data_IF_472779728098
#
_entry.id   IF_472779728098
#
_cell.length_a   1.000
_cell.length_b   1.000
_cell.length_c   1.000
_cell.angle_alpha   90.00
_cell.angle_beta   90.00
_cell.angle_gamma   90.00
#
_symmetry.space_group_name_H-M   'P 1'
#
loop_
_entity.id
_entity.type
_entity.pdbx_description
1 polymer ?
#
# COMPACT_ATOMS: atom_id res chain seq x y z
N UNK A 1 -29.84 14.35 -35.43
CA UNK A 1 -30.61 16.63 -35.03
C UNK A 1 -32.05 15.97 -34.40
N UNK A 2 -31.33 16.53 -33.10
CA UNK A 2 -32.27 17.19 -31.83
C UNK A 2 -32.06 17.04 -30.84
N UNK A 3 -31.77 18.77 -30.90
CA UNK A 3 -31.81 19.28 -29.91
C UNK A 3 -32.36 19.58 -28.78
N UNK A 4 -32.59 19.78 -27.69
CA UNK A 4 -33.58 20.18 -27.03
C UNK A 4 -33.03 20.83 -25.79
N UNK A 5 -33.92 21.67 -25.69
CA UNK A 5 -34.02 23.85 -25.71
C UNK A 5 -33.73 24.35 -24.52
N UNK A 6 -32.71 25.52 -24.37
CA UNK A 6 -32.62 26.04 -23.15
C UNK A 6 -33.22 26.17 -22.38
N UNK A 7 -33.19 26.35 -20.86
CA UNK A 7 -33.98 27.06 -19.68
C UNK A 7 -32.60 27.94 -19.15
N UNK A 8 -32.88 29.13 -18.96
CA UNK A 8 -32.63 30.17 -18.75
C UNK A 8 -33.31 30.20 -17.31
N UNK A 9 -32.50 30.01 -15.84
CA UNK A 9 -33.09 30.87 -14.66
C UNK A 9 -31.65 31.69 -14.55
N UNK A 10 -32.14 32.98 -14.05
CA UNK A 10 -31.45 34.02 -13.35
C UNK A 10 -31.27 34.37 -12.14
N UNK A 11 -30.45 35.04 -11.49
CA UNK A 11 -29.99 35.82 -10.67
C UNK A 11 -29.39 35.10 -8.97
N UNK A 12 -28.47 35.12 -8.34
CA UNK A 12 -27.63 35.94 -7.52
C UNK A 12 -28.96 36.14 -6.27
N UNK A 13 -28.26 34.99 -4.77
CA UNK A 13 -28.35 36.25 -3.34
C UNK A 13 -26.75 35.62 -3.09
N UNK A 14 -26.41 36.58 -2.99
CA UNK A 14 -24.56 36.79 -2.18
C UNK A 14 -24.83 36.63 -0.78
N UNK A 15 -25.36 35.69 -0.11
CA UNK A 15 -25.28 35.48 1.25
C UNK A 15 -23.94 36.05 2.58
N UNK A 16 -24.65 36.65 3.38
CA UNK A 16 -23.47 37.64 4.23
C UNK A 16 -22.17 36.69 4.81
N UNK A 17 -21.24 36.77 4.49
CA UNK A 17 -19.87 36.62 5.56
C UNK A 17 -20.03 36.66 7.02
N UNK A 18 -20.00 35.25 7.82
CA UNK A 18 -19.95 34.91 9.27
C UNK A 18 -18.72 35.82 9.74
N UNK A 19 -18.86 37.19 10.55
CA UNK A 19 -18.10 37.82 11.79
C UNK A 19 -16.99 36.65 12.24
N UNK A 20 -16.08 37.10 12.39
CA UNK A 20 -14.46 36.18 13.08
C UNK A 20 -15.53 36.51 14.97
N UNK A 21 -15.87 35.37 15.30
CA UNK A 21 -16.07 34.97 16.34
C UNK A 21 -15.28 34.03 17.48
N UNK A 22 -14.47 34.70 18.56
CA UNK A 22 -13.07 34.19 19.01
C UNK A 22 -14.17 33.01 19.95
N UNK A 23 -12.77 31.65 19.46
CA UNK A 23 -13.00 31.12 20.85
C UNK A 23 -11.74 29.62 21.05
N UNK A 24 -10.54 30.22 21.34
CA UNK A 24 -9.64 29.31 21.45
C UNK A 24 -10.50 28.22 22.49
N UNK A 25 -11.48 27.26 22.77
CA UNK A 25 -12.08 26.56 23.65
C UNK A 25 -10.92 25.31 23.59
N UNK A 26 -10.24 25.20 24.67
CA UNK A 26 -9.40 24.37 25.15
C UNK A 26 -9.44 22.34 24.47
N UNK A 27 -8.70 22.30 23.93
CA UNK A 27 -8.69 20.57 23.57
C UNK A 27 -9.40 19.74 24.09
N UNK A 28 -10.00 18.55 23.95
CA UNK A 28 -9.59 17.26 24.19
C UNK A 28 -8.62 16.71 22.80
N UNK A 29 -7.60 16.62 23.55
CA UNK A 29 -7.43 15.49 22.67
C UNK A 29 -7.57 14.37 22.77
N UNK A 30 -8.79 14.32 21.45
CA UNK A 30 -9.57 13.08 21.39
C UNK A 30 -8.76 11.87 20.86
N UNK A 31 -8.39 11.25 22.32
CA UNK A 31 -7.23 9.93 22.04
C UNK A 31 -8.22 9.30 20.96
N UNK A 32 -7.81 9.00 19.89
CA UNK A 32 -8.57 8.06 18.56
C UNK A 32 -7.62 6.62 18.97
N UNK A 33 -8.92 6.15 19.58
CA UNK A 33 -8.20 4.63 19.68
C UNK A 33 -6.64 4.31 18.42
N UNK A 34 -5.68 4.72 18.82
CA UNK A 34 -4.88 3.76 17.58
C UNK A 34 -5.42 2.34 17.69
N UNK A 35 -6.12 2.15 16.59
CA UNK A 35 -6.07 0.22 16.47
C UNK A 35 -5.29 -0.13 16.29
N UNK A 36 -4.18 -0.65 17.43
CA UNK A 36 -3.22 -1.72 17.66
C UNK A 36 -3.43 -2.35 16.97
N UNK A 37 -3.38 -2.64 15.40
CA UNK A 37 -3.28 -3.89 14.61
C UNK A 37 -2.22 -4.66 15.16
N UNK A 38 -2.73 -5.46 15.99
CA UNK A 38 -1.91 -6.74 16.55
C UNK A 38 -2.90 -7.36 14.78
N UNK A 39 -1.75 -7.49 14.06
CA UNK A 39 -1.55 -8.27 12.48
C UNK A 39 -1.44 -9.65 13.00
N UNK A 40 -2.06 -10.08 13.10
CA UNK A 40 -2.30 -11.67 13.01
C UNK A 40 -1.76 -12.23 11.58
N UNK A 41 -0.76 -11.88 11.26
CA UNK A 41 -0.05 -12.48 9.90
C UNK A 41 -0.02 -13.52 9.91
N UNK A 42 -0.82 -14.18 8.98
CA UNK A 42 -0.89 -15.76 9.18
C UNK A 42 -0.03 -15.59 7.95
N UNK A 43 1.14 -16.76 8.23
CA UNK A 43 1.84 -17.54 7.23
C UNK A 43 1.61 -17.47 6.09
N UNK A 44 2.23 -16.75 5.25
CA UNK A 44 2.50 -16.24 3.80
C UNK A 44 3.74 -16.39 3.28
N UNK A 45 3.00 -16.74 1.48
CA UNK A 45 4.53 -17.19 0.88
C UNK A 45 4.63 -16.33 -0.58
N UNK A 46 4.25 -15.18 0.21
CA UNK A 46 4.24 -13.91 -0.62
C UNK A 46 5.49 -13.17 -1.11
N UNK A 47 6.04 -12.98 -2.31
CA UNK A 47 7.03 -12.67 -2.51
C UNK A 47 6.61 -10.94 -3.50
N UNK A 48 7.07 -9.90 -3.29
CA UNK A 48 6.43 -8.55 -3.69
C UNK A 48 7.88 -8.48 -4.60
N UNK A 49 7.64 -7.35 -5.43
CA UNK A 49 8.59 -6.60 -6.39
C UNK A 49 8.82 -4.94 -5.43
N UNK A 50 9.87 -5.45 -5.36
CA UNK A 50 10.06 -3.89 -4.47
C UNK A 50 11.41 -2.82 -4.81
N UNK A 51 11.66 -1.66 -4.96
CA UNK A 51 12.91 -0.78 -4.76
C UNK A 51 13.69 -1.14 -3.99
N UNK A 52 15.16 -0.84 -3.78
CA UNK A 52 15.87 -0.78 -2.82
C UNK A 52 15.69 0.54 -1.97
N UNK A 53 15.00 1.48 -1.82
CA UNK A 53 14.77 2.96 -1.70
C UNK A 53 14.19 2.95 -0.12
N UNK A 54 14.76 4.20 0.02
CA UNK A 54 14.01 4.69 1.78
C UNK A 54 12.52 5.00 1.54
N UNK A 55 11.37 5.19 0.58
CA UNK A 55 10.42 5.47 0.17
C UNK A 55 9.99 4.11 0.14
N UNK A 56 10.11 2.71 -0.28
CA UNK A 56 9.80 1.43 0.05
C UNK A 56 9.58 1.58 0.95
N UNK A 57 11.14 1.61 1.88
CA UNK A 57 11.21 0.51 3.04
C UNK A 57 10.40 1.15 4.15
N UNK A 58 10.19 2.77 4.10
CA UNK A 58 9.40 3.57 5.06
C UNK A 58 7.54 2.76 4.61
N UNK A 59 7.25 2.59 3.49
CA UNK A 59 6.15 2.17 3.13
C UNK A 59 5.96 0.54 3.51
N UNK A 60 7.30 -0.33 3.08
CA UNK A 60 6.81 -1.81 4.13
C UNK A 60 6.52 -1.67 5.08
N UNK A 61 7.24 -0.95 6.25
CA UNK A 61 7.47 -0.89 7.71
C UNK A 61 5.88 -0.20 8.37
N UNK A 62 5.18 1.03 7.36
CA UNK A 62 3.99 1.47 7.92
C UNK A 62 3.02 0.21 7.72
N UNK A 63 3.11 -0.81 6.51
CA UNK A 63 1.94 -1.85 6.28
C UNK A 63 2.62 -2.98 7.20
N UNK A 64 3.67 -3.46 7.00
CA UNK A 64 3.87 -5.12 8.03
C UNK A 64 4.62 -4.78 8.83
N UNK A 65 5.19 -3.78 9.77
CA UNK A 65 5.89 -3.45 10.88
C UNK A 65 7.54 -3.71 10.68
N UNK A 66 8.22 -4.18 9.36
CA UNK A 66 9.18 -4.74 9.75
C UNK A 66 9.68 -3.97 8.61
N UNK A 67 11.12 -3.79 8.63
CA UNK A 67 12.05 -3.35 7.20
C UNK A 67 11.85 -4.88 5.88
N UNK A 68 11.91 -4.74 5.29
CA UNK A 68 11.60 -5.45 3.75
C UNK A 68 12.92 -6.23 4.17
N UNK A 69 12.82 -7.61 3.82
CA UNK A 69 14.00 -8.74 3.51
C UNK A 69 13.87 -9.59 2.66
N UNK A 70 14.90 -8.86 1.76
CA UNK A 70 15.14 -9.09 0.01
C UNK A 70 16.10 -10.55 -0.23
N UNK A 71 15.14 -11.25 -1.13
CA UNK A 71 15.24 -12.71 -1.95
C UNK A 71 15.94 -12.54 -3.06
N UNK A 72 16.98 -13.52 -3.78
CA UNK A 72 17.19 -13.51 -4.73
C UNK A 72 16.05 -14.16 -5.52
N UNK A 73 16.36 -14.54 -6.61
CA UNK A 73 15.75 -15.51 -7.76
C UNK A 73 15.86 -16.29 -6.96
N UNK A 74 16.90 -17.49 -6.86
CA UNK A 74 17.33 -19.00 -6.20
C UNK A 74 16.92 -18.90 -5.30
N UNK A 75 16.87 -18.24 -4.29
CA UNK A 75 16.72 -18.16 -3.01
C UNK A 75 15.21 -18.07 -2.69
N UNK A 76 14.11 -17.81 -4.23
CA UNK A 76 12.84 -17.55 -3.69
C UNK A 76 12.41 -18.78 -4.60
N UNK A 77 12.78 -19.23 -5.81
CA UNK A 77 12.73 -20.34 -5.90
C UNK A 77 12.87 -21.68 -5.03
N UNK A 78 13.53 -21.75 -4.42
CA UNK A 78 14.09 -22.78 -3.28
C UNK A 78 13.47 -22.60 -1.93
N UNK A 79 12.50 -21.54 -1.95
CA UNK A 79 11.72 -21.43 -0.62
C UNK A 79 10.70 -21.88 -1.25
N UNK A 80 10.26 -21.29 -2.21
CA UNK A 80 8.66 -22.30 -2.61
C UNK A 80 9.07 -23.49 -2.72
N UNK A 81 9.98 -24.44 -3.21
CA UNK A 81 10.10 -25.96 -3.53
C UNK A 81 10.19 -26.23 -2.08
N UNK A 82 10.65 -25.79 -0.81
CA UNK A 82 11.12 -26.20 0.31
C UNK A 82 9.51 -25.94 1.76
N UNK A 83 8.57 -25.33 0.79
CA UNK A 83 7.60 -25.13 0.95
C UNK A 83 7.53 -23.95 2.21
N UNK A 84 8.71 -23.13 2.15
CA UNK A 84 8.56 -22.10 3.22
C UNK A 84 7.34 -20.75 3.51
N UNK A 85 7.26 -20.39 4.92
CA UNK A 85 6.45 -19.45 4.77
C UNK A 85 6.73 -18.84 5.72
N UNK A 86 6.44 -16.85 5.44
CA UNK A 86 6.83 -16.28 6.49
C UNK A 86 5.98 -14.96 7.23
N UNK A 87 6.22 -14.79 8.60
CA UNK A 87 4.96 -13.49 8.91
C UNK A 87 4.98 -12.46 8.52
N UNK A 88 5.94 -12.14 6.82
CA UNK A 88 5.97 -10.81 6.36
C UNK A 88 6.55 -11.41 5.04
N UNK A 89 5.32 -10.80 3.90
CA UNK A 89 6.14 -10.85 2.32
C UNK A 89 7.75 -10.78 2.59
N UNK A 90 8.47 -11.60 1.43
CA UNK A 90 9.77 -11.02 1.54
C UNK A 90 9.48 -10.09 -0.18
N UNK A 91 10.89 -9.67 0.32
CA UNK A 91 10.67 -8.22 -1.57
C UNK A 91 11.71 -9.40 -2.77
N UNK A 92 11.83 -9.05 -3.53
CA UNK A 92 12.91 -9.21 -4.97
C UNK A 92 13.02 -7.88 -5.58
N UNK A 93 13.94 -7.30 -5.99
CA UNK A 93 14.01 -6.18 -7.25
C UNK A 93 13.43 -7.18 -8.46
N UNK A 94 12.92 -5.90 -9.36
CA UNK A 94 12.95 -6.17 -10.87
C UNK A 94 13.79 -7.30 -11.56
N UNK A 95 15.03 -7.18 -11.46
CA UNK A 95 15.95 -7.77 -11.94
C UNK A 95 16.11 -9.45 -11.56
N UNK A 96 15.68 -9.24 -10.36
CA UNK A 96 15.82 -10.66 -9.64
C UNK A 96 14.31 -11.44 -9.91
N UNK A 97 13.46 -10.98 -10.34
CA UNK A 97 12.00 -11.29 -10.73
C UNK A 97 11.74 -11.53 -12.44
N UNK A 98 12.84 -10.64 -12.95
CA UNK A 98 13.21 -11.91 -14.57
C UNK A 98 14.13 -12.76 -14.40
N UNK A 99 14.68 -12.94 -13.11
CA UNK A 99 15.70 -14.12 -13.15
C UNK A 99 14.78 -15.28 -12.49
N UNK A 100 13.68 -14.79 -11.92
CA UNK A 100 12.78 -15.84 -10.84
C UNK A 100 11.90 -16.76 -11.95
N UNK A 101 11.30 -15.72 -13.17
CA UNK A 101 10.76 -16.56 -14.10
C UNK A 101 11.61 -17.23 -14.88
N UNK A 102 12.80 -16.77 -15.45
CA UNK A 102 13.21 -17.92 -15.98
C UNK A 102 13.89 -19.05 -14.97
N UNK A 103 14.19 -19.14 -14.21
CA UNK A 103 13.93 -20.11 -13.62
C UNK A 103 13.02 -21.21 -12.74
N UNK A 104 12.09 -20.76 -12.93
CA UNK A 104 10.59 -21.56 -12.96
C UNK A 104 10.20 -22.34 -13.95
N UNK A 105 10.31 -21.62 -14.78
CA UNK A 105 10.44 -22.25 -16.63
C UNK A 105 10.89 -22.78 -16.84
N UNK A 106 12.09 -23.16 -16.62
CA UNK A 106 13.19 -24.16 -16.61
C UNK A 106 13.10 -25.39 -15.89
N UNK A 107 12.38 -25.25 -14.47
CA UNK A 107 11.88 -26.40 -13.84
C UNK A 107 10.91 -27.16 -14.13
N UNK A 108 9.86 -26.28 -15.15
CA UNK A 108 8.68 -26.71 -15.08
C UNK A 108 8.94 -27.30 -16.81
N UNK A 109 10.00 -27.35 -17.25
CA UNK A 109 10.25 -27.67 -18.70
C UNK A 109 11.18 -29.00 -18.28
N UNK A 110 11.10 -29.73 -17.00
CA UNK A 110 11.58 -31.13 -16.74
C UNK A 110 10.88 -31.97 -16.35
#
# INVERSE_FOLDING_TARGET
MRLIAVAVSTLLLAGAAPALAQSPEQSPQSQRPQPTRVSTAQPQRVVLICETDAATRSAFTRQYGSEPVFLTAREAAEAKTAGQTWATPRCMTEREHGRYVQLTQAYAAH
#
